data_IF_796027884712
#
_entry.id   IF_796027884712
#
_cell.length_a   1.000
_cell.length_b   1.000
_cell.length_c   1.000
_cell.angle_alpha   90.00
_cell.angle_beta   90.00
_cell.angle_gamma   90.00
#
_symmetry.space_group_name_H-M   'P 1'
#
loop_
_entity.id
_entity.type
_entity.pdbx_description
1 polymer ?
#
# COMPACT_ATOMS: atom_id res chain seq x y z
N UNK A 1 -11.27 -8.10 -2.15
CA UNK A 1 -11.80 -6.95 -2.43
C UNK A 1 -11.04 -6.23 -3.54
N UNK A 2 -11.64 -5.57 -4.48
CA UNK A 2 -11.34 -5.00 -5.62
C UNK A 2 -9.94 -4.01 -5.06
N UNK A 3 -8.67 -4.13 -5.47
CA UNK A 3 -7.43 -2.72 -5.02
C UNK A 3 -7.81 -1.40 -5.72
N UNK A 4 -8.75 -0.60 -5.43
CA UNK A 4 -8.89 0.62 -6.08
C UNK A 4 -8.15 1.65 -5.97
N UNK A 5 -7.12 1.71 -4.84
CA UNK A 5 -5.96 2.62 -5.15
C UNK A 5 -5.09 2.27 -6.61
N UNK A 6 -4.74 0.64 -6.09
CA UNK A 6 -3.74 0.09 -6.96
C UNK A 6 -4.09 -0.05 -8.75
N UNK A 7 -5.52 -0.05 -8.73
CA UNK A 7 -6.62 -0.11 -10.18
C UNK A 7 -5.84 1.81 -10.30
N UNK A 8 -6.05 2.89 -9.90
CA UNK A 8 -6.19 4.28 -10.13
C UNK A 8 -4.80 4.61 -10.23
N UNK A 9 -3.82 3.90 -9.25
CA UNK A 9 -1.99 4.05 -10.07
C UNK A 9 -1.86 3.32 -11.06
N UNK A 10 -2.33 2.00 -11.49
CA UNK A 10 -1.87 1.46 -12.70
C UNK A 10 -2.49 2.15 -13.81
N UNK A 11 -3.56 2.84 -13.99
CA UNK A 11 -4.13 3.67 -14.91
C UNK A 11 -3.63 4.92 -15.25
N UNK A 12 -3.07 5.90 -13.75
CA UNK A 12 -2.77 7.26 -14.23
C UNK A 12 -1.58 7.16 -13.71
N UNK A 13 -0.40 6.18 -12.69
CA UNK A 13 0.52 6.38 -12.72
C UNK A 13 0.73 7.69 -11.54
N UNK A 14 -0.23 8.61 -11.20
CA UNK A 14 -0.09 9.11 -10.19
C UNK A 14 0.01 8.74 -8.50
N UNK A 15 1.24 8.82 -7.97
CA UNK A 15 1.65 8.22 -6.81
C UNK A 15 0.98 8.71 -5.64
N UNK A 16 0.78 10.42 -5.95
CA UNK A 16 0.34 10.87 -4.77
C UNK A 16 -1.41 10.73 -4.31
N UNK A 17 -1.88 10.48 -5.40
CA UNK A 17 -3.63 9.98 -5.17
C UNK A 17 -3.11 8.30 -4.99
N UNK A 18 -2.61 7.64 -5.09
CA UNK A 18 -2.24 6.37 -4.28
C UNK A 18 -1.98 6.20 -2.96
N UNK A 19 -1.06 7.17 -2.32
CA UNK A 19 -0.65 7.15 -0.77
C UNK A 19 -1.58 7.27 -0.15
N UNK A 20 -2.66 8.73 -0.88
CA UNK A 20 -3.91 9.60 -0.12
C UNK A 20 -4.86 8.24 -0.01
N UNK A 21 -5.07 7.57 -0.78
CA UNK A 21 -6.10 6.86 -0.90
C UNK A 21 -5.79 5.23 0.43
N UNK A 22 -4.85 5.05 0.21
CA UNK A 22 -3.69 3.75 1.00
C UNK A 22 -4.39 4.84 2.46
N UNK A 23 -3.27 5.88 2.54
CA UNK A 23 -3.47 6.19 3.90
C UNK A 23 -4.87 6.31 4.27
N UNK A 24 -6.06 6.63 3.69
CA UNK A 24 -7.73 6.54 4.25
C UNK A 24 -7.99 5.22 4.73
N UNK A 25 -7.37 3.89 4.22
CA UNK A 25 -7.73 2.26 4.02
C UNK A 25 -7.25 2.28 5.58
N UNK A 26 -5.89 2.57 5.58
CA UNK A 26 -4.96 2.49 6.95
C UNK A 26 -6.02 2.75 8.03
N UNK A 27 -6.89 3.47 8.29
CA UNK A 27 -7.90 3.42 8.97
C UNK A 27 -8.85 3.43 9.42
N UNK A 28 -9.57 2.07 8.46
CA UNK A 28 -10.25 1.22 8.33
C UNK A 28 -10.57 0.03 8.64
N UNK A 29 -8.70 0.04 8.14
CA UNK A 29 -7.84 -1.71 8.03
C UNK A 29 -7.08 -2.15 8.89
N UNK A 30 -7.79 -2.18 10.16
CA UNK A 30 -6.64 -2.52 11.28
C UNK A 30 -6.63 -4.26 11.19
N UNK A 31 -7.32 -4.88 10.52
CA UNK A 31 -7.71 -6.33 10.65
C UNK A 31 -7.03 -7.51 9.42
N UNK A 32 -6.46 -6.76 8.57
CA UNK A 32 -6.24 -7.98 7.10
C UNK A 32 -5.31 -7.70 6.55
N UNK A 33 -3.88 -7.20 6.89
CA UNK A 33 -2.69 -6.62 6.47
C UNK A 33 -1.53 -7.18 7.18
N UNK A 34 -1.65 -8.69 7.18
CA UNK A 34 -0.51 -9.33 7.88
C UNK A 34 0.59 -9.87 6.72
N UNK A 35 0.18 -10.15 5.81
CA UNK A 35 1.03 -10.79 4.68
C UNK A 35 1.45 -9.24 3.72
N UNK A 36 1.22 -8.39 3.86
CA UNK A 36 1.21 -7.19 2.67
C UNK A 36 2.98 -6.40 3.56
N UNK A 37 2.87 -6.14 5.04
CA UNK A 37 4.01 -5.52 5.80
C UNK A 37 4.99 -5.94 5.81
N UNK A 38 5.46 -7.43 5.85
CA UNK A 38 6.08 -7.98 5.88
C UNK A 38 7.83 -7.28 4.99
N UNK A 39 6.89 -7.90 3.74
CA UNK A 39 7.46 -7.79 2.61
C UNK A 39 8.78 -6.30 2.14
N UNK A 40 7.57 -5.14 2.96
CA UNK A 40 8.22 -3.99 2.53
C UNK A 40 9.22 -3.55 3.66
N UNK A 41 9.30 -3.95 4.87
CA UNK A 41 10.18 -4.30 5.87
C UNK A 41 11.48 -4.78 5.41
N UNK A 42 11.18 -5.87 5.02
CA UNK A 42 12.45 -6.64 4.54
C UNK A 42 13.74 -6.47 3.12
N UNK A 43 12.97 -5.75 2.41
CA UNK A 43 13.59 -4.89 1.65
C UNK A 43 14.65 -3.44 1.59
N UNK A 44 14.02 -2.62 3.03
CA UNK A 44 14.82 -1.59 3.80
C UNK A 44 16.25 -2.05 4.58
N UNK A 45 16.15 -3.22 4.88
CA UNK A 45 17.02 -3.86 5.66
C UNK A 45 18.04 -4.88 5.25
N UNK A 46 18.60 -4.65 4.11
CA UNK A 46 19.50 -5.20 3.24
C UNK A 46 20.68 -4.62 2.86
N UNK A 47 21.67 -4.76 4.13
CA UNK A 47 23.16 -4.41 4.08
C UNK A 47 23.47 -3.02 5.06
N UNK A 48 23.40 -2.89 6.20
CA UNK A 48 25.06 -2.66 7.08
C UNK A 48 25.86 -3.47 6.96
#
# INVERSE_FOLDING_TARGET
>A
MIDVPWKIFSQTGNIEAYLWMKQMEIGEEVVQEDDIEDRLIEDTNFKS
#
